data_IF_534680979226
#
_entry.id   IF_534680979226
#
_cell.length_a   1.000
_cell.length_b   1.000
_cell.length_c   1.000
_cell.angle_alpha   90.00
_cell.angle_beta   90.00
_cell.angle_gamma   90.00
#
_symmetry.space_group_name_H-M   'P 1'
#
loop_
_entity.id
_entity.type
_entity.pdbx_description
1 polymer ?
#
# COMPACT_ATOMS: atom_id res chain seq x y z
N UNK A 1 9.28 -4.84 -0.51
CA UNK A 1 8.45 -3.78 -0.70
C UNK A 1 7.77 -3.18 -0.33
N UNK A 2 7.54 -1.92 0.23
CA UNK A 2 6.67 -1.03 0.99
C UNK A 2 5.78 -0.29 -0.05
N UNK A 3 4.55 -0.43 -0.18
CA UNK A 3 3.59 0.16 -0.72
C UNK A 3 2.61 1.28 0.40
N UNK A 4 2.87 2.45 0.37
CA UNK A 4 2.14 3.33 1.65
C UNK A 4 0.44 3.46 0.83
N UNK A 5 -0.31 3.60 1.12
CA UNK A 5 -1.88 4.03 0.78
C UNK A 5 -2.97 5.16 1.94
N UNK A 6 -3.04 5.67 1.22
CA UNK A 6 -3.45 6.70 2.39
C UNK A 6 -5.19 7.21 1.60
N UNK A 7 -5.61 8.16 2.21
CA UNK A 7 -7.33 8.84 1.52
C UNK A 7 -6.84 9.62 0.07
N UNK A 8 -7.82 9.27 -0.64
CA UNK A 8 -7.34 9.52 -2.42
C UNK A 8 -6.35 8.85 -2.82
N UNK A 9 -5.58 8.08 -2.09
CA UNK A 9 -4.44 7.37 -3.39
C UNK A 9 -5.04 7.17 -4.68
N UNK A 10 -4.52 6.91 -5.87
CA UNK A 10 -4.84 6.14 -7.45
C UNK A 10 -4.96 4.91 -7.33
N UNK A 11 -6.23 4.36 -6.81
CA UNK A 11 -6.41 3.13 -6.76
C UNK A 11 -6.07 1.78 -8.02
N UNK A 12 -6.00 2.07 -9.21
CA UNK A 12 -4.97 1.84 -10.52
C UNK A 12 -3.77 1.56 -10.07
N UNK A 13 -3.41 2.31 -9.79
CA UNK A 13 -1.48 2.77 -9.53
C UNK A 13 -1.23 1.77 -8.32
N UNK A 14 -2.05 2.08 -7.43
CA UNK A 14 -1.37 1.17 -6.00
C UNK A 14 -1.61 -0.07 -6.32
N UNK A 15 -2.56 -1.04 -7.03
CA UNK A 15 -3.12 -2.03 -7.32
C UNK A 15 -2.31 -2.70 -8.26
N UNK A 16 -1.64 -2.12 -9.44
CA UNK A 16 -1.49 -2.50 -10.58
C UNK A 16 0.16 -2.57 -9.87
N UNK A 17 0.87 -2.03 -9.04
CA UNK A 17 2.17 -2.00 -8.37
C UNK A 17 2.04 -3.52 -7.41
N UNK A 18 1.51 -3.23 -6.82
CA UNK A 18 0.91 -4.63 -6.02
C UNK A 18 1.12 -5.31 -6.43
N UNK A 19 -0.08 -6.31 -7.55
CA UNK A 19 0.01 -7.06 -8.65
C UNK A 19 0.89 -7.38 -8.90
N UNK A 20 1.84 -6.72 -9.61
CA UNK A 20 3.00 -7.09 -10.62
C UNK A 20 4.06 -7.25 -9.87
N UNK A 21 4.25 -6.80 -8.33
CA UNK A 21 5.39 -6.88 -7.80
C UNK A 21 5.30 -8.20 -6.87
N UNK A 22 4.00 -8.48 -6.77
CA UNK A 22 3.58 -10.02 -5.80
C UNK A 22 3.94 -11.22 -7.03
N UNK A 23 3.04 -10.96 -8.27
CA UNK A 23 3.59 -12.08 -9.21
C UNK A 23 4.86 -11.96 -9.43
N UNK A 24 5.68 -11.41 -9.21
CA UNK A 24 7.51 -11.44 -9.50
C UNK A 24 7.85 -12.26 -8.20
N UNK A 25 6.87 -12.44 -7.48
CA UNK A 25 7.58 -13.61 -5.96
C UNK A 25 8.19 -12.26 -4.96
N UNK A 26 8.32 -10.72 -5.29
CA UNK A 26 8.03 -10.06 -4.06
C UNK A 26 7.21 -10.03 -3.14
N UNK A 27 8.11 -9.58 -1.49
CA UNK A 27 7.13 -9.53 -0.35
C UNK A 27 6.32 -7.85 -0.29
N UNK A 28 5.14 -7.88 -0.89
CA UNK A 28 4.60 -6.58 -0.74
C UNK A 28 3.77 -6.25 0.25
N UNK A 29 4.53 -5.02 1.19
CA UNK A 29 3.35 -4.64 1.99
C UNK A 29 2.67 -3.72 1.82
N UNK A 30 1.33 -3.37 2.24
CA UNK A 30 0.46 -2.14 1.58
C UNK A 30 0.19 -1.56 2.86
N UNK A 31 0.70 -0.57 3.23
CA UNK A 31 0.67 0.36 4.63
C UNK A 31 -0.13 1.61 4.60
N UNK A 32 -1.13 1.44 5.58
CA UNK A 32 -2.06 2.34 5.46
C UNK A 32 -1.46 3.46 6.58
N UNK A 33 -1.19 4.99 5.52
CA UNK A 33 -1.11 6.27 6.67
C UNK A 33 -2.15 6.92 7.50
N UNK A 34 -3.14 6.20 7.09
CA UNK A 34 -4.66 6.92 7.85
C UNK A 34 -4.47 5.87 9.21
N UNK A 35 -5.56 6.68 10.23
CA UNK A 35 -5.79 5.77 11.26
C UNK A 35 -6.67 4.15 11.04
N UNK A 36 -6.94 3.97 9.89
CA UNK A 36 -7.63 2.52 9.77
C UNK A 36 -6.77 1.99 8.49
N UNK A 37 -6.89 0.68 8.87
CA UNK A 37 -6.65 -0.15 7.47
C UNK A 37 -7.32 0.00 6.30
N UNK A 38 -8.83 0.36 6.56
CA UNK A 38 -9.37 0.62 5.28
C UNK A 38 -9.44 1.64 4.68
N UNK A 39 -8.88 2.57 3.54
CA UNK A 39 -8.51 3.37 2.94
C UNK A 39 -9.18 3.96 1.66
N UNK A 40 -10.08 5.02 1.32
CA UNK A 40 -10.74 5.18 0.75
C UNK A 40 -10.12 5.76 -0.90
N UNK A 41 -9.58 5.65 -1.91
CA UNK A 41 -8.96 5.78 -2.83
C UNK A 41 -9.82 7.35 -3.79
N UNK A 42 -8.91 7.94 -4.60
CA UNK A 42 -9.35 8.79 -5.19
C UNK A 42 -10.58 8.57 -6.16
N UNK A 43 -11.34 7.63 -6.33
CA UNK A 43 -12.81 7.08 -7.07
C UNK A 43 -13.48 6.50 -6.01
N UNK A 44 -13.55 6.46 -4.80
CA UNK A 44 -14.09 6.02 -3.69
C UNK A 44 -13.96 4.37 -4.28
N UNK A 45 -13.06 3.55 -4.18
CA UNK A 45 -12.72 2.49 -4.32
C UNK A 45 -12.00 2.18 -3.07
N UNK A 46 -12.49 1.00 -2.01
CA UNK A 46 -11.89 0.83 -0.99
C UNK A 46 -10.81 -0.29 -1.19
N UNK A 47 -9.74 0.43 -0.61
CA UNK A 47 -8.19 -0.60 -0.41
C UNK A 47 -8.21 -0.89 1.27
N UNK A 48 -7.79 -2.36 1.49
CA UNK A 48 -7.62 -2.94 2.81
C UNK A 48 -6.28 -3.33 2.84
N UNK A 49 -5.27 -1.70 3.61
CA UNK A 49 -4.23 -2.43 4.26
C UNK A 49 -3.55 -3.70 4.77
N UNK A 50 -2.28 -4.15 4.24
CA UNK A 50 -2.06 -4.92 5.49
C UNK A 50 -1.58 -4.54 6.78
N UNK A 51 -1.28 -3.30 6.76
CA UNK A 51 -0.62 -2.87 8.59
C UNK A 51 -0.44 -1.58 8.55
N UNK A 52 -0.56 -0.71 9.53
CA UNK A 52 -0.47 0.82 9.23
C UNK A 52 0.65 1.24 9.19
N UNK A 53 1.28 2.17 8.52
CA UNK A 53 2.77 2.86 8.51
C UNK A 53 3.44 2.94 9.44
N UNK A 54 2.69 3.53 10.46
CA UNK A 54 3.93 3.29 11.92
C UNK A 54 4.58 2.28 12.21
N UNK A 55 3.82 1.12 12.45
CA UNK A 55 4.56 -0.35 12.30
C UNK A 55 5.39 -1.16 11.40
N UNK A 56 5.05 -0.60 10.16
CA UNK A 56 5.83 -0.37 8.67
C UNK A 56 7.25 -0.49 8.80
N UNK A 57 6.97 1.09 9.43
CA UNK A 57 8.55 2.14 9.36
C UNK A 57 9.62 1.70 10.72
N UNK A 58 8.91 0.13 11.08
CA UNK A 58 10.14 0.05 12.02
C UNK A 58 10.57 -1.73 11.09
N UNK A 59 10.30 -2.33 10.11
CA UNK A 59 10.77 -3.02 9.23
C UNK A 59 11.85 -2.67 8.15
N UNK A 60 12.50 -3.37 8.11
CA UNK A 60 13.31 -3.18 6.45
C UNK A 60 12.66 -3.45 5.21
N UNK A 61 12.93 -2.76 4.08
CA UNK A 61 12.72 -2.89 2.90
C UNK A 61 13.55 -2.56 1.60
N UNK A 62 13.70 -3.16 0.70
CA UNK A 62 14.71 -3.14 -0.10
C UNK A 62 13.60 -2.06 -0.93
N UNK A 63 12.94 -1.70 -1.05
CA UNK A 63 11.99 -0.66 -1.94
C UNK A 63 10.64 -0.08 -1.63
N UNK A 64 10.52 1.10 -1.67
CA UNK A 64 9.13 2.21 -1.07
C UNK A 64 8.89 2.18 -2.59
N UNK A 65 7.48 2.44 -2.58
CA UNK A 65 6.71 2.58 -4.31
C UNK A 65 5.59 3.46 -3.19
N UNK A 66 5.48 4.65 -3.99
CA UNK A 66 4.65 5.68 -3.78
C UNK A 66 3.44 5.68 -5.16
N UNK A 67 1.84 5.57 -4.80
CA UNK A 67 0.62 5.62 -6.02
C UNK A 67 0.76 6.99 -5.43
#
# INVERSE_FOLDING_TARGET
>A
VLVPVANGSEEMEAVIIIDVLRRAKANVIVASVEDKLEVVASRNVKLVADMFLKEAAELPYDLIVLP
#
